data_IF_877326618333
#
_entry.id   IF_877326618333
#
_cell.length_a   1.000
_cell.length_b   1.000
_cell.length_c   1.000
_cell.angle_alpha   90.00
_cell.angle_beta   90.00
_cell.angle_gamma   90.00
#
_symmetry.space_group_name_H-M   'P 1'
#
loop_
_entity.id
_entity.type
_entity.pdbx_description
1 polymer ?
#
# COMPACT_ATOMS: atom_id res chain seq x y z
N UNK A 1 68.28 5.65 -52.79
CA UNK A 1 67.27 6.24 -52.81
C UNK A 1 66.97 7.57 -52.98
N UNK A 2 66.00 7.91 -54.06
CA UNK A 2 65.40 9.34 -54.42
C UNK A 2 64.77 10.10 -53.29
N UNK A 3 64.96 11.07 -53.41
CA UNK A 3 65.19 12.55 -52.23
C UNK A 3 63.87 12.59 -52.22
N UNK A 4 62.90 12.14 -53.41
CA UNK A 4 61.68 12.99 -53.14
C UNK A 4 60.88 11.54 -52.16
N UNK A 5 61.29 10.54 -52.42
CA UNK A 5 60.59 9.68 -51.85
C UNK A 5 60.12 9.66 -50.37
N UNK A 6 61.78 10.06 -49.67
CA UNK A 6 61.39 10.50 -48.32
C UNK A 6 61.05 11.88 -47.79
N UNK A 7 60.93 12.30 -48.22
CA UNK A 7 59.93 14.15 -48.78
C UNK A 7 58.27 13.44 -48.63
N UNK A 8 57.67 12.15 -49.41
CA UNK A 8 56.56 11.68 -49.45
C UNK A 8 55.89 11.14 -47.97
N UNK A 9 57.30 10.56 -47.18
CA UNK A 9 56.87 9.38 -46.21
C UNK A 9 56.89 10.34 -45.22
N UNK A 10 57.97 11.46 -45.05
CA UNK A 10 58.08 12.50 -44.07
C UNK A 10 56.76 13.37 -44.14
N UNK A 11 55.93 13.85 -45.35
CA UNK A 11 54.74 14.77 -45.30
C UNK A 11 53.52 13.66 -44.95
N UNK A 12 53.25 12.03 -45.30
CA UNK A 12 52.46 11.51 -45.00
C UNK A 12 52.34 11.17 -43.62
N UNK A 13 53.45 10.71 -42.54
CA UNK A 13 53.91 10.94 -41.57
C UNK A 13 53.27 11.78 -40.60
N UNK A 14 53.57 13.12 -41.23
CA UNK A 14 53.10 14.59 -40.82
C UNK A 14 51.89 14.50 -40.26
N UNK A 15 50.86 13.83 -41.69
CA UNK A 15 49.63 14.36 -41.76
C UNK A 15 49.13 13.34 -41.29
N UNK A 16 49.48 12.17 -40.91
CA UNK A 16 49.07 11.19 -40.30
C UNK A 16 48.84 11.03 -38.64
N UNK A 17 50.02 12.04 -38.23
CA UNK A 17 50.20 12.64 -36.68
C UNK A 17 49.44 14.12 -36.67
N UNK A 18 48.91 14.82 -37.60
CA UNK A 18 48.30 15.69 -37.57
C UNK A 18 46.65 15.00 -37.53
N UNK A 19 46.16 14.10 -38.28
CA UNK A 19 44.82 13.15 -37.98
C UNK A 19 44.60 12.71 -37.11
N UNK A 20 45.53 11.88 -36.55
CA UNK A 20 45.47 11.51 -35.07
C UNK A 20 45.30 12.25 -33.91
N UNK A 21 46.16 13.41 -33.52
CA UNK A 21 45.96 14.48 -32.89
C UNK A 21 44.43 15.16 -32.76
N UNK A 22 44.11 14.88 -34.07
CA UNK A 22 42.78 15.61 -34.46
C UNK A 22 41.40 14.29 -34.29
N UNK A 23 41.55 13.32 -33.76
CA UNK A 23 40.69 12.35 -33.56
C UNK A 23 41.13 12.43 -31.99
N UNK A 24 42.22 12.30 -31.11
CA UNK A 24 42.57 12.42 -29.98
C UNK A 24 41.77 13.74 -29.55
N UNK A 25 41.67 14.69 -29.61
CA UNK A 25 41.05 16.09 -29.63
C UNK A 25 39.42 16.16 -29.61
N UNK A 26 38.95 14.91 -30.55
CA UNK A 26 37.79 15.13 -30.55
C UNK A 26 37.21 13.74 -29.87
N UNK A 27 37.67 12.83 -29.50
CA UNK A 27 37.73 12.36 -28.72
C UNK A 27 37.40 12.46 -27.19
N UNK A 28 38.21 13.45 -26.87
CA UNK A 28 38.88 14.29 -25.78
C UNK A 28 37.44 14.94 -25.42
N UNK A 29 36.97 15.93 -26.38
CA UNK A 29 35.88 16.55 -26.58
C UNK A 29 34.48 16.04 -26.08
N UNK A 30 34.50 14.69 -26.83
CA UNK A 30 33.52 14.02 -26.59
C UNK A 30 33.43 13.35 -25.25
N UNK A 31 34.16 12.74 -24.97
CA UNK A 31 34.12 12.70 -23.55
C UNK A 31 33.73 13.52 -22.44
N UNK A 32 34.30 15.16 -22.92
CA UNK A 32 34.02 15.73 -21.63
C UNK A 32 32.39 16.06 -22.49
N UNK A 33 31.90 16.16 -23.00
CA UNK A 33 30.58 16.52 -23.72
C UNK A 33 29.58 15.66 -22.89
N UNK A 34 30.19 14.17 -22.70
CA UNK A 34 29.41 12.85 -22.36
C UNK A 34 28.92 12.91 -20.80
N UNK A 35 30.74 13.54 -19.96
CA UNK A 35 30.61 13.70 -18.84
C UNK A 35 29.39 14.82 -18.29
N UNK A 36 29.49 15.86 -18.75
CA UNK A 36 28.51 17.29 -19.03
C UNK A 36 27.36 16.78 -18.80
N UNK A 37 27.07 16.18 -19.96
CA UNK A 37 25.33 15.40 -20.02
C UNK A 37 24.92 14.67 -18.83
N UNK A 38 25.87 13.67 -18.15
CA UNK A 38 25.53 12.62 -17.16
C UNK A 38 25.55 13.74 -16.16
N UNK A 39 26.25 14.49 -15.54
CA UNK A 39 26.07 15.33 -14.89
C UNK A 39 24.74 16.63 -14.83
N UNK A 40 24.54 16.54 -16.38
CA UNK A 40 23.07 17.48 -16.08
C UNK A 40 22.10 16.31 -16.13
N UNK A 41 21.95 15.21 -16.24
CA UNK A 41 21.20 13.98 -16.08
C UNK A 41 21.02 13.89 -14.67
N UNK A 42 21.79 13.67 -13.52
CA UNK A 42 22.29 13.10 -12.46
C UNK A 42 21.51 15.06 -12.00
N UNK A 43 21.16 16.17 -12.44
CA UNK A 43 21.25 16.89 -11.53
C UNK A 43 19.67 17.06 -11.79
N UNK A 44 18.78 16.74 -13.26
CA UNK A 44 17.62 16.85 -13.05
C UNK A 44 17.14 15.58 -12.52
N UNK A 45 17.73 14.17 -12.59
CA UNK A 45 17.25 13.13 -11.30
C UNK A 45 17.39 13.91 -9.66
N UNK A 46 17.61 14.65 -9.30
CA UNK A 46 18.08 14.87 -8.31
C UNK A 46 16.98 16.18 -7.76
N UNK A 47 16.11 16.71 -8.97
CA UNK A 47 15.17 17.47 -8.57
C UNK A 47 13.83 17.13 -7.67
N UNK A 48 13.56 17.72 -6.56
CA UNK A 48 12.53 17.12 -5.16
C UNK A 48 11.48 16.77 -6.29
N UNK A 49 10.50 17.32 -7.43
CA UNK A 49 9.74 16.75 -7.96
C UNK A 49 9.94 16.05 -8.86
N UNK A 50 10.84 15.28 -9.39
CA UNK A 50 11.39 14.03 -10.06
C UNK A 50 11.47 13.00 -9.32
N UNK A 51 12.18 13.13 -8.49
CA UNK A 51 12.23 12.35 -7.02
C UNK A 51 10.52 11.77 -6.40
N UNK A 52 9.67 12.89 -6.38
CA UNK A 52 8.31 12.69 -6.05
C UNK A 52 8.12 11.94 -6.70
N UNK A 53 7.77 12.37 -8.55
CA UNK A 53 7.02 11.73 -8.90
C UNK A 53 7.22 10.48 -9.41
N UNK A 54 8.64 10.00 -9.42
CA UNK A 54 8.59 8.55 -9.56
C UNK A 54 8.68 7.95 -8.08
N UNK A 55 8.33 8.35 -6.90
CA UNK A 55 8.00 7.90 -5.56
C UNK A 55 6.47 7.46 -5.74
N UNK A 56 5.86 8.53 -6.55
CA UNK A 56 4.15 8.71 -6.65
C UNK A 56 3.87 7.40 -8.01
N UNK A 57 4.57 7.06 -8.77
CA UNK A 57 4.56 6.16 -9.82
C UNK A 57 4.78 5.12 -9.31
N UNK A 58 5.41 4.55 -8.49
CA UNK A 58 5.54 3.41 -7.83
C UNK A 58 4.18 2.86 -6.62
N UNK A 59 3.89 4.32 -5.90
CA UNK A 59 3.02 4.10 -4.96
C UNK A 59 1.30 3.84 -5.92
N UNK A 60 1.02 4.34 -7.10
CA UNK A 60 0.24 3.84 -7.71
C UNK A 60 -0.39 2.88 -7.63
N UNK A 61 0.75 1.94 -7.92
CA UNK A 61 0.65 -0.02 -8.41
C UNK A 61 0.21 -0.59 -6.77
N UNK A 62 0.59 0.01 -6.07
CA UNK A 62 0.07 -0.48 -4.53
C UNK A 62 -0.68 0.68 -3.85
N UNK A 63 -0.94 1.23 -4.38
CA UNK A 63 -2.47 1.78 -3.92
C UNK A 63 -3.09 1.39 -4.65
N UNK A 64 -3.46 0.77 -5.93
CA UNK A 64 -4.87 0.00 -6.46
C UNK A 64 -4.87 -1.29 -6.06
N UNK A 65 -3.75 -2.28 -5.24
CA UNK A 65 -3.75 -3.49 -4.57
C UNK A 65 -4.06 -3.13 -3.27
N UNK A 66 -4.08 -1.99 -2.64
CA UNK A 66 -4.52 -1.87 -1.62
C UNK A 66 -6.03 -1.89 -1.82
N UNK A 67 -6.96 -1.22 -2.64
CA UNK A 67 -7.89 -0.79 -2.96
C UNK A 67 -8.88 -1.98 -3.28
N UNK A 68 -7.81 -3.39 -4.21
CA UNK A 68 -8.83 -4.01 -4.80
C UNK A 68 -8.71 -5.54 -3.81
N UNK A 69 -7.97 -5.48 -3.04
CA UNK A 69 -8.06 -6.63 -1.68
C UNK A 69 -8.88 -5.81 -0.61
N UNK A 70 -9.65 -4.90 -0.69
CA UNK A 70 -10.15 -4.65 0.53
C UNK A 70 -11.55 -5.45 1.19
N UNK A 71 -11.74 -5.65 -0.37
CA UNK A 71 -13.43 -6.33 0.36
C UNK A 71 -13.00 -8.56 -0.65
N UNK A 72 -11.79 -8.58 -0.62
CA UNK A 72 -11.60 -10.03 -1.39
C UNK A 72 -10.77 -10.80 -0.19
N UNK A 73 -11.05 -12.00 -0.30
CA UNK A 73 -9.84 -12.91 0.56
C UNK A 73 -8.64 -12.91 -0.07
N UNK A 74 -7.54 -12.93 0.25
CA UNK A 74 -6.12 -12.84 -0.25
C UNK A 74 -5.13 -13.91 0.74
N UNK A 75 -4.49 -15.10 0.39
CA UNK A 75 -3.36 -15.53 0.93
C UNK A 75 -2.71 -14.95 2.47
N UNK A 76 -2.54 -15.57 3.15
CA UNK A 76 -1.81 -14.47 3.81
C UNK A 76 -0.26 -14.02 3.94
N UNK A 77 0.26 -14.88 2.72
CA UNK A 77 1.36 -14.86 2.41
C UNK A 77 1.47 -13.33 1.53
N UNK A 78 0.40 -12.84 1.07
CA UNK A 78 -0.06 -12.23 -0.23
C UNK A 78 0.13 -11.02 0.44
N UNK A 79 -0.81 -10.52 1.64
CA UNK A 79 -1.17 -9.94 2.32
C UNK A 79 0.07 -9.84 3.44
N UNK A 80 1.05 -10.47 3.96
CA UNK A 80 2.02 -10.15 4.62
C UNK A 80 3.35 -9.13 3.63
N UNK A 81 2.87 -9.68 2.21
CA UNK A 81 3.81 -9.01 1.50
C UNK A 81 4.02 -7.48 1.07
N UNK A 82 1.87 -7.30 0.80
CA UNK A 82 1.62 -5.98 0.70
C UNK A 82 2.27 -5.28 1.67
N UNK A 83 2.37 -5.76 3.32
CA UNK A 83 2.73 -5.08 4.40
C UNK A 83 4.09 -4.88 4.62
N UNK A 84 4.77 -5.39 4.00
CA UNK A 84 6.02 -5.17 3.96
C UNK A 84 6.56 -4.26 2.90
N UNK A 85 5.55 -4.25 1.12
CA UNK A 85 5.86 -2.73 0.19
C UNK A 85 5.29 -2.15 0.98
N UNK A 86 4.61 -1.63 1.57
CA UNK A 86 3.85 -0.52 2.10
C UNK A 86 4.75 -0.33 3.37
N UNK A 87 5.52 -0.97 3.73
CA UNK A 87 6.58 -0.65 4.81
C UNK A 87 7.36 0.28 4.26
N UNK A 88 8.52 0.10 3.34
CA UNK A 88 9.44 -0.16 2.60
C UNK A 88 9.01 1.36 1.71
N UNK A 89 7.74 1.23 1.51
CA UNK A 89 7.13 3.12 0.83
C UNK A 89 6.89 3.74 1.72
N UNK A 90 6.78 3.83 3.19
CA UNK A 90 6.16 4.51 3.97
C UNK A 90 8.20 4.86 4.56
N UNK A 91 8.72 4.36 4.30
CA UNK A 91 10.29 5.11 4.53
C UNK A 91 10.56 5.43 3.23
N UNK A 92 10.81 5.31 1.79
CA UNK A 92 10.63 6.06 1.15
C UNK A 92 10.19 7.49 1.33
N UNK A 93 8.94 7.33 1.49
CA UNK A 93 8.18 9.00 1.54
C UNK A 93 8.62 9.77 2.89
N UNK A 94 9.19 8.93 4.16
CA UNK A 94 9.87 9.60 5.53
C UNK A 94 10.99 10.01 5.01
N UNK A 95 11.74 9.91 4.21
CA UNK A 95 13.32 10.03 3.83
C UNK A 95 13.19 11.36 2.90
N UNK A 96 11.88 11.38 2.28
CA UNK A 96 11.82 12.59 0.80
C UNK A 96 11.43 13.81 1.60
N UNK A 97 10.46 12.92 2.56
CA UNK A 97 9.62 14.41 3.70
C UNK A 97 11.27 15.67 4.49
N UNK A 98 12.31 14.01 4.87
CA UNK A 98 12.91 14.52 6.19
C UNK A 98 14.25 15.70 4.88
N UNK A 99 14.38 15.24 3.30
CA UNK A 99 14.99 16.09 2.76
C UNK A 99 14.71 16.95 2.31
N UNK A 100 13.09 17.22 2.02
CA UNK A 100 12.56 18.50 1.45
C UNK A 100 11.89 19.49 2.54
N UNK A 101 11.97 19.37 3.95
CA UNK A 101 11.18 19.59 4.83
C UNK A 101 10.45 21.05 4.68
N UNK A 102 10.70 22.21 3.62
CA UNK A 102 10.10 23.38 2.97
C UNK A 102 9.10 23.02 2.28
N UNK A 103 9.26 22.30 1.98
CA UNK A 103 8.65 21.78 0.15
C UNK A 103 6.98 21.81 0.61
N UNK A 104 6.42 21.75 -0.09
CA UNK A 104 5.02 21.88 -0.19
C UNK A 104 4.73 20.32 -0.89
N UNK A 105 5.94 19.57 -1.12
CA UNK A 105 5.90 17.76 -1.24
C UNK A 105 6.22 17.05 -0.45
N UNK A 106 6.78 17.77 0.04
CA UNK A 106 7.32 16.92 1.73
C UNK A 106 5.43 17.22 2.57
N UNK A 107 4.97 18.07 2.41
CA UNK A 107 3.35 17.56 3.22
C UNK A 107 2.77 16.76 3.02
N UNK A 108 2.46 16.70 0.91
CA UNK A 108 2.15 15.89 0.30
C UNK A 108 2.59 14.04 1.02
N UNK A 109 3.99 14.01 0.70
CA UNK A 109 4.34 12.66 1.22
C UNK A 109 4.35 12.23 2.36
N UNK A 110 4.16 13.47 4.02
CA UNK A 110 3.30 13.10 4.87
C UNK A 110 1.79 12.61 4.62
N UNK A 111 1.05 13.35 4.37
CA UNK A 111 -0.34 12.51 3.67
C UNK A 111 -0.38 11.80 2.85
N UNK A 112 0.54 11.04 2.54
CA UNK A 112 0.74 9.57 1.67
C UNK A 112 1.11 8.69 2.90
N UNK A 113 1.86 8.84 3.29
CA UNK A 113 1.78 7.86 4.82
C UNK A 113 1.09 7.93 5.50
N UNK A 114 -0.03 8.78 6.26
CA UNK A 114 -1.24 8.40 6.63
C UNK A 114 -2.14 7.87 5.95
N UNK A 115 -2.62 8.16 4.73
CA UNK A 115 -3.47 7.35 3.96
C UNK A 115 -2.58 5.72 4.06
N UNK A 116 -1.80 5.69 3.73
CA UNK A 116 -1.25 4.50 3.70
C UNK A 116 -1.46 3.66 5.22
N UNK A 117 -1.00 4.23 6.29
CA UNK A 117 -1.21 3.71 7.38
C UNK A 117 -2.73 3.44 7.67
N UNK A 118 -3.36 4.22 7.48
CA UNK A 118 -5.33 4.21 7.22
C UNK A 118 -5.42 2.80 6.81
N UNK A 119 -5.04 2.79 5.29
CA UNK A 119 -5.67 1.63 4.70
C UNK A 119 -5.04 0.28 5.21
N UNK A 120 -3.99 0.29 5.90
CA UNK A 120 -3.45 -0.77 6.56
C UNK A 120 -4.21 -1.26 7.56
N UNK A 121 -4.56 -0.35 8.33
CA UNK A 121 -5.49 -0.53 9.91
C UNK A 121 -6.74 -0.70 9.59
N UNK A 122 -7.20 -1.05 8.23
CA UNK A 122 -8.60 -1.84 8.43
C UNK A 122 -9.07 -2.95 8.10
N UNK A 123 -9.73 -3.25 8.73
CA UNK A 123 -10.06 -4.85 9.39
C UNK A 123 -10.40 -5.39 7.55
N UNK A 124 -9.82 -6.42 7.51
CA UNK A 124 -9.70 -7.27 5.85
C UNK A 124 -10.45 -8.73 6.26
N UNK A 125 -11.04 -9.08 5.15
CA UNK A 125 -11.74 -10.22 5.26
C UNK A 125 -11.18 -11.51 6.09
N UNK A 126 -9.69 -11.69 5.70
CA UNK A 126 -8.86 -12.55 6.25
C UNK A 126 -8.75 -12.30 7.82
N UNK A 127 -8.90 -11.81 8.49
CA UNK A 127 -9.53 -11.50 9.99
C UNK A 127 -10.92 -11.86 10.02
N UNK A 128 -11.58 -12.22 9.53
CA UNK A 128 -12.97 -12.35 10.13
C UNK A 128 -13.12 -13.90 9.59
N UNK A 129 -13.03 -14.60 8.42
CA UNK A 129 -13.11 -15.24 7.89
C UNK A 129 -12.61 -16.37 8.89
N UNK A 130 -13.50 -17.91 8.96
CA UNK A 130 -13.57 -18.52 10.27
C UNK A 130 -15.10 -18.76 10.48
N UNK A 131 -15.10 -19.53 12.07
CA UNK A 131 -16.31 -19.63 12.60
C UNK A 131 -16.00 -19.12 13.76
N UNK A 132 -17.03 -18.56 14.19
CA UNK A 132 -17.09 -17.90 15.75
C UNK A 132 -18.33 -18.08 16.45
N UNK A 133 -18.01 -18.44 17.58
CA UNK A 133 -19.17 -18.47 18.77
C UNK A 133 -19.31 -17.46 19.29
N UNK A 134 -20.62 -16.82 19.58
CA UNK A 134 -21.36 -15.95 20.80
C UNK A 134 -20.97 -16.10 21.99
N UNK A 135 -20.06 -15.14 22.72
CA UNK A 135 -19.02 -15.21 23.62
C UNK A 135 -20.41 -14.30 24.87
N UNK A 136 -20.76 -13.16 24.30
CA UNK A 136 -21.80 -12.30 24.86
C UNK A 136 -22.19 -11.19 24.59
N UNK A 137 -23.29 -9.67 25.33
CA UNK A 137 -23.21 -8.53 24.82
C UNK A 137 -22.94 -7.76 25.61
N UNK A 138 -22.47 -6.99 25.22
CA UNK A 138 -22.16 -5.75 25.94
C UNK A 138 -22.71 -4.15 25.57
N UNK A 139 -22.35 -3.34 26.67
CA UNK A 139 -23.11 -1.88 25.91
C UNK A 139 -24.96 -1.63 26.01
N UNK A 140 -25.43 -2.48 27.25
CA UNK A 140 -26.48 -2.15 27.56
C UNK A 140 -26.29 -1.98 29.29
N UNK A 141 -27.29 -1.67 29.23
CA UNK A 141 -27.49 -0.90 31.21
C UNK A 141 -26.97 -1.68 31.95
N UNK A 142 -26.84 -2.99 31.92
CA UNK A 142 -26.01 -3.96 32.40
C UNK A 142 -25.44 -5.01 31.56
N UNK A 143 -24.27 -5.12 31.28
CA UNK A 143 -23.95 -6.36 30.36
C UNK A 143 -23.94 -7.78 30.94
N UNK A 144 -24.64 -8.64 29.65
CA UNK A 144 -24.89 -9.84 29.81
C UNK A 144 -24.38 -10.64 29.24
N UNK A 145 -24.02 -11.59 29.96
CA UNK A 145 -23.10 -12.65 29.30
C UNK A 145 -24.38 -14.33 29.30
N UNK A 146 -24.93 -14.90 28.35
CA UNK A 146 -25.98 -15.49 28.48
C UNK A 146 -25.77 -17.01 28.22
N UNK A 147 -26.97 -17.65 27.94
CA UNK A 147 -26.87 -18.96 27.68
C UNK A 147 -27.09 -18.92 26.16
N UNK A 148 -26.52 -17.86 25.40
CA UNK A 148 -27.17 -17.85 23.82
C UNK A 148 -25.77 -18.94 22.79
N UNK A 149 -26.58 -20.33 22.21
CA UNK A 149 -25.55 -20.51 21.45
C UNK A 149 -25.89 -20.45 20.29
N UNK A 150 -25.15 -19.77 19.45
CA UNK A 150 -25.32 -19.12 18.34
C UNK A 150 -23.61 -19.03 17.49
N UNK A 151 -23.62 -19.24 16.45
CA UNK A 151 -22.12 -18.68 15.73
C UNK A 151 -22.54 -18.21 14.57
N UNK A 152 -21.41 -17.86 13.86
CA UNK A 152 -21.66 -16.99 12.70
C UNK A 152 -19.93 -17.40 12.42
N UNK A 153 -20.35 -17.93 10.52
CA UNK A 153 -19.69 -18.48 9.95
C UNK A 153 -19.06 -17.80 8.85
N UNK A 154 -17.96 -17.11 8.79
CA UNK A 154 -17.70 -15.97 7.66
C UNK A 154 -16.78 -17.06 6.21
N UNK A 155 -17.62 -17.29 5.32
CA UNK A 155 -16.64 -18.02 4.37
C UNK A 155 -16.14 -16.64 3.81
N UNK A 156 -14.90 -17.23 2.75
CA UNK A 156 -13.70 -16.61 1.92
C UNK A 156 -14.28 -15.92 1.05
N UNK A 157 -15.65 -16.34 -0.05
CA UNK A 157 -16.44 -16.22 -0.99
C UNK A 157 -17.28 -15.32 -0.83
N UNK A 158 -17.53 -14.68 0.82
CA UNK A 158 -18.20 -13.14 0.99
C UNK A 158 -19.81 -13.61 1.62
N UNK A 159 -19.38 -14.95 1.72
CA UNK A 159 -20.91 -15.55 2.58
C UNK A 159 -20.96 -15.93 3.85
N UNK A 160 -22.03 -15.48 4.32
CA UNK A 160 -21.91 -15.58 6.12
C UNK A 160 -23.26 -16.54 5.99
N UNK A 161 -23.09 -17.35 7.26
CA UNK A 161 -23.58 -18.37 8.03
C UNK A 161 -23.79 -18.09 9.03
N UNK A 162 -25.57 -17.92 9.67
CA UNK A 162 -25.84 -17.92 11.06
C UNK A 162 -26.49 -19.10 11.67
N UNK A 163 -26.01 -19.47 12.73
CA UNK A 163 -26.33 -20.77 13.43
C UNK A 163 -26.76 -20.67 14.80
N UNK A 164 -27.82 -20.82 15.32
CA UNK A 164 -28.68 -20.74 16.44
C UNK A 164 -28.95 -22.42 16.74
N UNK A 165 -28.58 -22.83 17.88
CA UNK A 165 -28.29 -24.54 18.67
C UNK A 165 -27.97 -25.46 17.53
N UNK A 166 -26.89 -25.11 16.84
CA UNK A 166 -26.19 -25.56 15.82
C UNK A 166 -26.97 -25.92 14.35
N UNK A 167 -28.40 -25.33 14.41
CA UNK A 167 -28.92 -24.91 13.06
C UNK A 167 -28.64 -23.81 12.49
N UNK A 168 -28.48 -24.05 11.52
CA UNK A 168 -28.55 -22.93 10.27
C UNK A 168 -29.94 -21.95 10.24
N UNK A 169 -29.79 -20.89 11.02
CA UNK A 169 -31.36 -20.04 10.96
C UNK A 169 -31.42 -19.59 9.52
N UNK A 170 -29.86 -18.48 9.24
CA UNK A 170 -29.53 -17.77 8.41
C UNK A 170 -28.61 -17.92 7.44
N UNK A 171 -29.11 -17.55 6.27
CA UNK A 171 -27.55 -17.23 5.01
C UNK A 171 -27.88 -15.97 4.59
N UNK A 172 -26.44 -15.34 4.31
CA UNK A 172 -26.79 -13.68 3.82
C UNK A 172 -24.96 -13.52 3.48
N UNK A 173 -25.06 -12.54 2.40
CA UNK A 173 -23.83 -12.16 1.72
C UNK A 173 -22.81 -10.99 2.60
N UNK A 174 -22.14 -10.77 2.79
CA UNK A 174 -21.33 -9.62 3.52
C UNK A 174 -20.21 -9.44 2.72
N UNK A 175 -20.25 -7.26 2.74
CA UNK A 175 -19.07 -6.86 2.33
C UNK A 175 -19.17 -5.89 3.57
N UNK A 176 -17.37 -5.61 3.37
CA UNK A 176 -16.93 -4.79 4.88
C UNK A 176 -16.56 -3.01 4.46
N UNK A 177 -17.27 -1.83 4.91
CA UNK A 177 -17.59 -0.80 3.94
C UNK A 177 -16.30 0.03 5.27
N UNK A 178 -15.56 0.74 4.40
CA UNK A 178 -14.20 1.53 4.93
C UNK A 178 -15.12 3.39 5.06
N UNK A 179 -15.15 3.51 5.64
CA UNK A 179 -15.71 5.51 5.38
C UNK A 179 -14.41 6.10 4.48
N UNK A 180 -14.95 6.84 3.70
CA UNK A 180 -13.77 7.70 2.49
C UNK A 180 -13.34 8.42 3.11
N UNK A 181 -13.88 9.07 4.22
CA UNK A 181 -13.50 10.47 5.00
C UNK A 181 -14.13 10.15 6.64
N UNK A 182 -13.44 10.63 7.84
CA UNK A 182 -13.45 10.49 9.06
C UNK A 182 -13.59 8.97 9.43
N UNK A 183 -13.34 8.76 11.19
CA UNK A 183 -12.20 7.37 11.58
C UNK A 183 -13.32 6.88 12.52
N UNK A 184 -14.63 7.06 12.38
CA UNK A 184 -15.43 6.41 12.79
C UNK A 184 -15.28 5.03 12.37
N UNK A 185 -14.61 3.83 12.85
CA UNK A 185 -15.24 2.72 12.87
C UNK A 185 -14.86 1.78 11.96
N UNK A 186 -15.11 0.44 11.64
CA UNK A 186 -15.05 -0.40 10.23
C UNK A 186 -16.68 -0.62 10.56
N UNK A 187 -17.48 -0.53 9.18
CA UNK A 187 -18.53 -1.47 9.15
C UNK A 187 -18.66 -2.78 8.15
N UNK A 188 -19.64 -3.43 8.93
CA UNK A 188 -20.08 -4.97 8.07
C UNK A 188 -21.60 -4.51 7.24
N UNK A 189 -21.80 -4.84 6.06
CA UNK A 189 -22.78 -4.83 5.28
C UNK A 189 -23.32 -6.04 4.86
N UNK A 190 -24.40 -6.90 5.80
CA UNK A 190 -25.16 -8.08 5.54
C UNK A 190 -26.14 -7.38 4.49
N UNK A 191 -26.72 -8.19 3.19
CA UNK A 191 -27.64 -7.36 2.19
C UNK A 191 -29.10 -8.07 2.80
N UNK A 192 -29.65 -8.65 3.84
CA UNK A 192 -30.53 -8.76 4.55
C UNK A 192 -30.78 -8.30 5.69
N UNK A 193 -29.82 -8.63 6.45
CA UNK A 193 -29.79 -7.64 7.70
C UNK A 193 -29.17 -6.37 8.01
N UNK A 194 -28.77 -5.76 7.02
CA UNK A 194 -28.20 -4.60 7.51
C UNK A 194 -26.80 -4.40 7.60
N UNK A 195 -26.70 -3.07 7.87
CA UNK A 195 -25.34 -2.51 8.40
C UNK A 195 -25.54 -2.15 10.23
N UNK A 196 -24.00 -3.26 10.49
CA UNK A 196 -23.43 -2.94 11.36
C UNK A 196 -22.25 -2.62 12.02
N UNK A 197 -21.84 -1.74 12.93
CA UNK A 197 -20.35 -1.26 13.37
C UNK A 197 -19.68 -2.65 13.56
N UNK A 198 -18.87 -2.66 13.31
CA UNK A 198 -17.48 -3.66 13.50
C UNK A 198 -16.16 -2.98 14.11
N UNK A 199 -15.76 -4.32 14.79
CA UNK A 199 -14.46 -4.14 15.96
C UNK A 199 -13.97 -5.49 15.92
N UNK A 200 -12.76 -5.77 15.11
CA UNK A 200 -11.54 -7.00 15.98
C UNK A 200 -10.72 -6.59 16.49
N UNK A 201 -11.07 -7.16 17.29
CA UNK A 201 -10.03 -7.17 18.77
C UNK A 201 -8.49 -8.08 18.63
N UNK A 202 -7.77 -7.52 19.46
CA UNK A 202 -6.46 -8.51 19.19
C UNK A 202 -6.49 -10.15 19.95
N UNK A 203 -7.52 -10.21 20.57
CA UNK A 203 -7.69 -11.19 20.89
C UNK A 203 -8.84 -12.32 20.43
N UNK A 204 -8.82 -11.98 18.90
CA UNK A 204 -9.82 -12.70 17.75
C UNK A 204 -11.07 -12.09 18.65
N UNK A 205 -11.58 -11.54 19.23
CA UNK A 205 -12.79 -11.27 19.16
C UNK A 205 -13.76 -10.30 18.25
N UNK A 206 -14.48 -10.14 17.90
CA UNK A 206 -15.04 -9.76 16.75
C UNK A 206 -16.69 -8.71 17.24
N UNK A 207 -16.98 -7.73 17.60
CA UNK A 207 -17.90 -7.30 18.08
C UNK A 207 -18.87 -6.29 16.98
N UNK A 208 -20.04 -6.93 17.07
CA UNK A 208 -20.91 -6.12 16.33
C UNK A 208 -21.62 -5.24 16.23
N UNK A 209 -22.26 -4.16 16.41
CA UNK A 209 -23.56 -3.19 16.92
C UNK A 209 -24.19 -2.89 16.06
N UNK A 210 -25.82 -3.07 15.51
CA UNK A 210 -26.72 -2.70 15.07
C UNK A 210 -26.48 -1.37 14.49
N UNK A 211 -26.78 -1.05 13.26
CA UNK A 211 -26.26 0.55 13.01
C UNK A 211 -24.99 1.24 12.44
N UNK A 212 -25.07 2.07 12.29
CA UNK A 212 -24.05 2.84 11.82
C UNK A 212 -22.95 3.97 12.88
N UNK A 213 -23.71 3.40 14.40
CA UNK A 213 -22.84 4.53 15.24
C UNK A 213 -23.04 3.90 16.56
N UNK A 214 -22.35 4.57 18.03
CA UNK A 214 -22.47 3.96 19.49
C UNK A 214 -24.09 4.63 19.66
N UNK A 215 -24.61 3.14 20.04
CA UNK A 215 -26.31 2.80 20.75
C UNK A 215 -25.77 2.82 21.98
N UNK A 216 -26.28 3.60 22.83
CA UNK A 216 -26.03 3.10 24.33
C UNK A 216 -27.03 2.43 25.07
N UNK A 217 -28.12 1.47 24.10
CA UNK A 217 -29.15 0.79 24.48
C UNK A 217 -28.91 -0.33 23.65
N UNK A 218 -28.62 -0.37 22.15
CA UNK A 218 -28.78 -1.24 21.44
C UNK A 218 -27.29 -2.05 21.79
N UNK A 219 -27.44 -3.16 22.22
CA UNK A 219 -26.28 -4.15 23.10
C UNK A 219 -25.66 -4.69 22.01
N UNK A 220 -24.39 -4.72 22.18
CA UNK A 220 -23.39 -5.35 21.12
C UNK A 220 -22.47 -6.71 21.31
N UNK A 221 -23.26 -7.22 20.08
CA UNK A 221 -22.55 -8.78 20.50
C UNK A 221 -20.96 -8.89 19.93
N UNK A 222 -20.75 -9.54 21.08
CA UNK A 222 -19.09 -10.43 20.98
C UNK A 222 -19.06 -11.93 20.48
N UNK A 223 -18.34 -11.97 19.58
CA UNK A 223 -18.23 -13.57 18.75
C UNK A 223 -16.16 -13.37 18.99
N UNK A 224 -16.16 -14.41 19.48
CA UNK A 224 -14.66 -15.36 19.79
C UNK A 224 -15.07 -16.46 18.53
N UNK A 225 -13.43 -16.53 17.90
CA UNK A 225 -12.97 -17.36 16.52
C UNK A 225 -12.93 -18.41 17.71
N UNK A 226 -13.06 -19.69 17.30
CA UNK A 226 -13.32 -21.31 17.32
C UNK A 226 -11.80 -21.65 16.15
#
# INVERSE_FOLDING_TARGET
MKPRFLFLAIVCCLSCNEKEKQLEKKLFQLELKNQILISQLDSLQNISAIKFETLLSEDVLADSLRRSHVNDYIPYYKLNQIRAEDSLLIEKYITFAKENQVSYLSTYALDRIQDIKFKRSQIKINGIVGSRQWEGITNLMFPYKGNKNERIEFRKDGTVLFYTNDKLVAEDTFKIQYPSSYPVGNYITFSKLGTYAMSLKKNNRLTLTKGRGICIDCGTNIYKKH
#
